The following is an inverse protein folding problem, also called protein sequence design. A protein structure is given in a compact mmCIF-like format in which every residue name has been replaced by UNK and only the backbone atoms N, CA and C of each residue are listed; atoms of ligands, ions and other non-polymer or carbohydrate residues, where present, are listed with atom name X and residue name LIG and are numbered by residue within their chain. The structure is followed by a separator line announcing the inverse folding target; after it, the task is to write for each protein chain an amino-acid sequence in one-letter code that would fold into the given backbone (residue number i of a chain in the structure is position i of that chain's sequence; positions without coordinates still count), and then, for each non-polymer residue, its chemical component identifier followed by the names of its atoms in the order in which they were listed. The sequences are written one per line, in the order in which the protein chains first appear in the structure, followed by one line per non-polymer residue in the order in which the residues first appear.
data_IF_058624798438
#
_entry.id   IF_058624798438
#
_cell.length_a   1.000
_cell.length_b   1.000
_cell.length_c   1.000
_cell.angle_alpha   90.00
_cell.angle_beta   90.00
_cell.angle_gamma   90.00
#
_symmetry.space_group_name_H-M   'P 1'
#
loop_
_entity.id
_entity.type
_entity.pdbx_description
1 polymer ?
#
# COMPACT_ATOMS: atom_id res chain seq x y z
N UNK A 1 2.97 -10.19 -14.58
CA UNK A 1 3.65 -10.40 -13.73
C UNK A 1 5.03 -9.39 -13.36
N UNK A 2 6.05 -9.35 -14.94
CA UNK A 2 7.24 -8.57 -14.79
C UNK A 2 6.59 -6.87 -14.73
N UNK A 3 5.11 -6.65 -15.31
CA UNK A 3 5.06 -5.12 -14.86
C UNK A 3 4.70 -4.70 -13.71
N UNK A 4 4.37 -5.45 -12.85
CA UNK A 4 3.98 -5.02 -11.45
C UNK A 4 5.65 -4.57 -10.86
N UNK A 5 6.57 -5.41 -10.98
CA UNK A 5 8.05 -5.60 -10.44
C UNK A 5 8.02 -4.16 -11.38
N UNK A 6 8.17 -4.56 -12.71
CA UNK A 6 8.83 -2.89 -13.22
C UNK A 6 8.46 -1.64 -12.95
N UNK A 7 6.83 -1.62 -12.95
CA UNK A 7 6.13 -0.22 -12.24
C UNK A 7 6.53 0.15 -10.72
N UNK A 8 6.67 -0.73 -9.45
CA UNK A 8 7.88 -0.74 -7.87
C UNK A 8 8.99 -0.08 -8.51
N UNK A 9 9.73 -1.10 -9.29
CA UNK A 9 11.30 -0.15 -9.14
C UNK A 9 11.30 0.65 -10.06
N UNK A 10 10.73 1.33 -10.33
CA UNK A 10 10.71 2.77 -11.42
C UNK A 10 9.47 3.61 -10.43
N UNK A 11 8.87 3.22 -9.76
CA UNK A 11 8.17 4.29 -9.18
C UNK A 11 8.69 4.81 -8.01
N UNK A 12 9.29 3.71 -7.31
CA UNK A 12 10.43 4.18 -5.77
C UNK A 12 11.39 5.32 -5.98
N UNK A 13 12.10 4.99 -6.65
CA UNK A 13 13.17 5.85 -6.94
C UNK A 13 12.79 7.27 -7.67
N UNK A 14 11.47 7.63 -8.58
CA UNK A 14 11.22 8.73 -8.62
C UNK A 14 10.61 9.37 -7.70
N UNK A 15 9.84 8.70 -6.76
CA UNK A 15 8.95 9.40 -5.41
C UNK A 15 10.29 9.80 -4.81
N UNK A 16 11.38 9.06 -4.35
CA UNK A 16 12.76 9.27 -3.82
C UNK A 16 13.26 10.41 -3.95
N UNK A 17 13.03 10.94 -5.51
CA UNK A 17 13.88 11.73 -6.42
C UNK A 17 12.91 13.24 -5.77
N UNK A 18 11.40 12.87 -5.99
CA UNK A 18 10.35 14.09 -5.39
C UNK A 18 10.33 14.69 -4.51
N UNK A 19 11.12 13.44 -3.03
CA UNK A 19 10.58 13.81 -1.56
C UNK A 19 11.99 14.65 -2.03
N UNK A 20 13.34 14.48 -2.42
CA UNK A 20 14.37 15.30 -2.52
C UNK A 20 14.69 16.61 -2.86
N UNK A 21 13.71 16.58 -4.08
CA UNK A 21 12.88 18.11 -4.54
C UNK A 21 12.08 18.99 -3.55
N UNK A 22 11.33 18.35 -3.14
CA UNK A 22 10.51 18.89 -1.88
C UNK A 22 11.23 19.29 -0.48
N UNK A 23 12.26 18.72 -0.16
CA UNK A 23 13.41 19.43 1.04
C UNK A 23 14.11 20.02 0.75
N UNK A 24 14.49 19.86 -0.80
CA UNK A 24 15.72 20.99 -0.97
C UNK A 24 14.52 22.27 -1.34
N UNK A 25 13.52 22.40 -1.92
CA UNK A 25 12.44 23.44 -2.48
C UNK A 25 12.28 24.30 -0.88
N UNK A 26 11.56 23.40 0.08
CA UNK A 26 11.58 23.88 1.64
C UNK A 26 12.97 24.44 2.24
N UNK A 27 14.03 23.88 2.18
CA UNK A 27 15.47 24.21 2.41
C UNK A 27 15.35 25.77 2.09
N UNK A 28 15.09 26.05 0.77
CA UNK A 28 15.63 27.55 -0.19
C UNK A 28 14.17 28.45 0.18
N UNK A 29 13.20 28.05 0.47
CA UNK A 29 12.33 28.87 1.03
C UNK A 29 12.46 28.94 2.57
N UNK A 30 12.98 28.60 3.42
CA UNK A 30 13.18 28.25 4.89
C UNK A 30 12.14 27.67 5.52
N UNK A 31 11.31 27.13 4.99
CA UNK A 31 10.19 26.53 5.58
C UNK A 31 10.41 25.19 5.98
N UNK A 32 9.37 24.97 7.38
CA UNK A 32 10.16 23.35 7.73
C UNK A 32 9.21 22.13 7.83
N UNK A 33 8.71 21.16 6.78
CA UNK A 33 7.63 20.67 6.02
C UNK A 33 8.03 19.22 6.89
N UNK A 34 9.49 18.73 6.45
CA UNK A 34 9.68 17.22 6.97
C UNK A 34 10.48 17.08 7.86
N UNK A 35 9.64 17.50 9.18
CA UNK A 35 9.46 16.76 10.38
C UNK A 35 10.48 15.61 10.54
N UNK A 36 11.75 15.02 10.99
CA UNK A 36 12.13 13.61 10.89
C UNK A 36 11.31 12.80 11.62
N UNK A 37 10.73 12.67 12.66
CA UNK A 37 10.00 12.05 12.81
C UNK A 37 8.68 11.49 12.38
N UNK A 38 8.26 12.23 11.53
CA UNK A 38 7.05 12.03 10.70
C UNK A 38 7.69 11.18 9.48
N UNK A 39 8.61 11.94 8.95
CA UNK A 39 9.60 10.95 7.77
C UNK A 39 10.03 9.46 8.30
N UNK A 40 10.19 9.61 9.53
CA UNK A 40 10.95 7.92 9.40
C UNK A 40 9.94 7.08 9.75
N UNK A 41 8.66 8.10 10.32
CA UNK A 41 7.29 7.03 10.64
C UNK A 41 7.05 6.39 9.20
N UNK A 42 6.73 7.47 8.64
CA UNK A 42 6.05 6.93 7.07
C UNK A 42 7.02 5.96 6.26
N UNK A 43 8.50 6.48 6.11
CA UNK A 43 8.67 5.56 5.34
C UNK A 43 9.05 3.75 5.84
N UNK A 44 9.65 3.99 7.35
CA UNK A 44 9.16 2.85 8.12
C UNK A 44 7.76 1.77 7.67
N UNK A 45 6.72 2.82 8.11
CA UNK A 45 5.41 2.21 7.22
C UNK A 45 5.61 1.61 5.71
N UNK A 46 5.95 2.83 4.86
CA UNK A 46 6.01 2.28 3.58
C UNK A 46 6.83 1.01 3.03
N UNK A 47 8.16 0.86 3.70
CA UNK A 47 9.01 -0.35 3.88
C UNK A 47 8.25 -1.80 4.78
N UNK A 48 7.73 -1.30 6.11
CA UNK A 48 6.90 -2.77 6.00
C UNK A 48 5.68 -3.12 5.34
N UNK A 49 5.04 -2.34 4.62
CA UNK A 49 3.96 -2.57 3.93
C UNK A 49 4.15 -3.54 3.34
N UNK A 50 5.30 -2.90 2.19
CA UNK A 50 6.39 -3.01 0.41
C UNK A 50 6.38 -4.76 1.51
N UNK A 51 7.21 -4.68 2.38
CA UNK A 51 7.52 -6.33 2.80
C UNK A 51 6.61 -7.28 2.92
N UNK A 52 5.36 -6.61 3.99
CA UNK A 52 4.04 -7.97 4.09
C UNK A 52 3.40 -7.82 2.78
N UNK A 53 3.51 -7.21 1.71
CA UNK A 53 2.97 -7.55 0.55
C UNK A 53 3.55 -8.47 -0.51
N UNK A 54 4.88 -8.35 -0.26
CA UNK A 54 6.01 -9.38 -0.69
C UNK A 54 5.83 -10.82 -0.17
N UNK A 55 5.23 -10.84 0.96
CA UNK A 55 5.40 -11.84 1.54
C UNK A 55 4.19 -12.56 1.50
N UNK A 56 2.87 -11.56 1.02
CA UNK A 56 1.78 -12.41 1.08
C UNK A 56 1.47 -13.17 -0.70
N UNK A 57 2.25 -11.65 -1.23
CA UNK A 57 2.79 -13.02 -3.04
C UNK A 57 3.34 -13.72 -2.99
N UNK A 58 4.10 -14.18 -2.10
CA UNK A 58 5.21 -15.34 -1.80
C UNK A 58 4.30 -16.40 -1.69
N UNK A 59 3.73 -15.99 -0.46
CA UNK A 59 2.67 -17.57 0.04
C UNK A 59 1.64 -17.84 -1.33
N UNK A 60 0.63 -16.47 -1.83
CA UNK A 60 0.26 -17.17 -2.88
C UNK A 60 0.28 -17.91 -3.76
N UNK A 61 1.71 -17.27 -4.28
CA UNK A 61 2.25 -18.08 -5.64
C UNK A 61 2.13 -19.32 -5.41
N UNK A 62 2.72 -20.13 -4.17
CA UNK A 62 3.28 -21.17 -3.85
C UNK A 62 2.01 -21.90 -3.66
N UNK A 63 0.99 -21.24 -2.94
CA UNK A 63 -0.39 -21.79 -2.52
C UNK A 63 -1.22 -22.18 -3.36
N UNK A 64 -1.49 -21.59 -4.85
CA UNK A 64 -1.89 -21.33 -5.55
C UNK A 64 -2.85 -22.33 -6.51
N UNK A 65 -1.89 -22.95 -6.69
CA UNK A 65 -2.18 -24.50 -7.42
C UNK A 65 -3.20 -25.31 -6.02
N UNK A 66 -3.17 -25.51 -5.17
CA UNK A 66 -3.25 -26.52 -4.23
C UNK A 66 -4.65 -25.77 -3.75
N UNK A 67 -5.05 -24.36 -3.45
CA UNK A 67 -6.07 -23.47 -3.40
C UNK A 67 -7.35 -24.09 -5.02
N UNK A 68 -6.75 -23.92 -5.44
CA UNK A 68 -7.28 -24.24 -6.92
C UNK A 68 -8.09 -25.61 -7.06
N UNK A 69 -7.01 -26.40 -6.63
CA UNK A 69 -6.91 -27.93 -7.12
C UNK A 69 -8.31 -28.35 -5.50
N UNK A 70 -7.89 -27.65 -4.41
CA UNK A 70 -8.48 -28.35 -3.42
C UNK A 70 -9.96 -27.28 -2.62
N UNK A 71 -9.80 -25.82 -3.05
CA UNK A 71 -10.69 -25.72 -2.31
C UNK A 71 -11.50 -24.07 -3.11
N UNK A 72 -11.44 -24.27 -4.69
CA UNK A 72 -11.91 -23.71 -5.71
C UNK A 72 -13.62 -24.46 -5.90
N UNK A 73 -15.15 -23.85 -5.14
CA UNK A 73 -16.02 -24.34 -5.48
C UNK A 73 -16.47 -24.30 -7.18
N UNK A 74 -16.19 -23.03 -7.56
CA UNK A 74 -16.99 -22.38 -8.96
C UNK A 74 -15.56 -21.88 -9.46
N UNK A 75 -15.52 -22.66 -10.81
CA UNK A 75 -14.94 -21.38 -12.04
C UNK A 75 -16.01 -20.81 -12.89
N UNK A 76 -15.23 -19.57 -13.05
CA UNK A 76 -16.01 -18.65 -13.41
C UNK A 76 -15.15 -17.95 -15.19
N UNK A 77 -15.93 -18.52 -16.38
CA UNK A 77 -15.14 -17.87 -17.89
C UNK A 77 -16.26 -16.88 -18.27
N UNK A 78 -16.31 -15.51 -18.95
CA UNK A 78 -14.77 -15.77 -19.03
C UNK A 78 -14.16 -14.45 -18.07
N UNK A 79 -13.08 -14.27 -18.50
CA UNK A 79 -11.61 -13.78 -17.38
C UNK A 79 -12.67 -12.27 -17.43
N UNK A 80 -12.96 -11.58 -17.97
CA UNK A 80 -13.35 -10.17 -17.93
C UNK A 80 -14.12 -10.33 -16.60
N UNK A 81 -15.26 -10.90 -16.82
CA UNK A 81 -16.41 -11.46 -15.71
C UNK A 81 -16.04 -11.62 -14.02
N UNK A 82 -14.84 -12.78 -13.98
CA UNK A 82 -13.77 -12.69 -13.23
C UNK A 82 -13.05 -11.56 -12.08
N UNK A 83 -12.27 -10.54 -13.60
CA UNK A 83 -11.87 -8.83 -12.95
C UNK A 83 -12.97 -8.30 -12.41
N UNK A 84 -13.94 -8.17 -13.29
CA UNK A 84 -15.22 -7.51 -12.49
C UNK A 84 -15.52 -7.87 -11.21
N UNK A 85 -15.83 -9.03 -10.94
CA UNK A 85 -15.87 -9.24 -9.71
C UNK A 85 -15.24 -8.92 -8.53
N UNK A 86 -13.71 -9.45 -9.00
CA UNK A 86 -12.43 -8.93 -7.81
C UNK A 86 -12.10 -7.55 -7.60
N UNK A 87 -12.82 -7.00 -9.06
CA UNK A 87 -12.79 -5.19 -8.74
C UNK A 87 -13.87 -4.73 -7.40
N UNK A 88 -15.13 -5.29 -7.44
CA UNK A 88 -15.97 -4.74 -6.99
C UNK A 88 -15.62 -5.58 -5.49
N UNK A 89 -15.42 -7.01 -5.11
CA UNK A 89 -14.79 -7.42 -4.20
C UNK A 89 -13.80 -6.61 -3.28
N UNK A 90 -13.05 -6.00 -3.82
CA UNK A 90 -11.46 -5.57 -3.59
C UNK A 90 -12.16 -4.39 -3.03
N UNK A 91 -12.78 -3.26 -3.88
CA UNK A 91 -13.48 -2.18 -3.50
C UNK A 91 -14.56 -2.23 -2.68
N UNK A 92 -14.87 -2.99 -2.10
CA UNK A 92 -16.33 -2.82 -1.02
C UNK A 92 -15.55 -3.84 -0.01
N UNK A 93 -14.73 -4.75 0.42
CA UNK A 93 -13.56 -4.61 0.98
C UNK A 93 -12.36 -3.89 1.69
N UNK A 94 -12.04 -3.14 0.57
CA UNK A 94 -10.86 -1.84 1.11
C UNK A 94 -11.87 -1.01 2.09
N UNK A 95 -13.28 -0.62 1.26
CA UNK A 95 -14.10 0.71 2.10
C UNK A 95 -14.54 0.01 3.31
N UNK A 96 -14.87 -1.05 3.81
CA UNK A 96 -15.05 -1.48 4.88
C UNK A 96 -13.99 -2.22 5.98
N UNK A 97 -13.11 -2.12 5.38
CA UNK A 97 -11.31 -2.39 6.51
C UNK A 97 -11.42 -0.88 6.88
N UNK A 98 -11.17 0.25 5.66
CA UNK A 98 -10.91 1.37 5.90
C UNK A 98 -11.96 2.10 7.13
N UNK A 99 -13.29 1.46 6.68
CA UNK A 99 -14.32 2.42 7.56
C UNK A 99 -14.13 1.52 9.32
N UNK A 100 -13.08 0.23 9.44
CA UNK A 100 -13.24 -0.64 10.58
C UNK A 100 -11.97 0.00 11.30
N UNK A 101 -11.19 0.18 10.66
CA UNK A 101 -10.01 1.02 11.08
C UNK A 101 -10.45 2.73 11.75
N UNK A 102 -11.83 3.17 11.28
CA UNK A 102 -11.65 4.83 11.89
C UNK A 102 -12.94 4.23 12.62
N UNK A 103 -13.44 2.88 13.06
CA UNK A 103 -14.51 2.51 14.20
C UNK A 103 -14.14 2.21 15.25
N UNK A 104 -13.10 0.80 14.92
CA UNK A 104 -12.93 -0.06 16.29
C UNK A 104 -11.47 0.21 17.08
N UNK A 105 -11.47 0.38 18.22
CA UNK A 105 -10.38 0.76 18.60
C UNK A 105 -8.93 -0.02 18.17
N UNK A 106 -8.59 -1.50 17.87
CA UNK A 106 -7.97 -2.12 17.67
C UNK A 106 -7.35 -2.02 16.31
N UNK A 107 -8.39 -1.56 15.39
CA UNK A 107 -7.78 -1.71 13.78
C UNK A 107 -7.23 -0.06 14.18
N UNK A 108 -7.87 0.76 14.53
CA UNK A 108 -7.56 1.98 14.90
C UNK A 108 -5.68 2.63 15.52
N UNK A 109 -5.61 1.87 16.58
CA UNK A 109 -4.29 1.34 16.24
C UNK A 109 -3.22 1.61 15.96
N UNK A 110 -3.33 0.59 14.42
CA UNK A 110 -2.52 0.29 13.72
C UNK A 110 -2.82 0.88 11.94
N UNK A 111 -3.70 1.59 11.90
CA UNK A 111 -4.41 2.48 11.15
C UNK A 111 -3.55 4.18 11.60
N UNK A 112 -3.47 4.32 12.46
CA UNK A 112 -3.21 6.18 13.34
C UNK A 112 -2.01 6.64 12.76
N UNK A 113 -0.97 5.50 12.74
CA UNK A 113 0.51 5.70 12.18
C UNK A 113 0.62 6.75 10.71
N UNK A 114 -0.79 6.05 9.93
CA UNK A 114 -0.63 6.68 8.34
C UNK A 114 -1.39 8.25 8.83
N UNK A 115 -2.26 8.65 9.46
CA UNK A 115 -2.70 9.57 9.69
C UNK A 115 -2.27 10.40 10.77
N UNK A 116 -0.94 10.35 11.18
CA UNK A 116 0.03 10.93 12.53
C UNK A 116 0.66 11.80 11.59
N UNK A 117 1.31 12.28 10.43
CA UNK A 117 1.56 13.60 10.15
C UNK A 117 0.42 14.84 10.01
N UNK A 118 0.63 15.97 10.49
CA UNK A 118 0.13 17.07 10.56
C UNK A 118 -0.59 18.15 9.43
N UNK A 119 0.95 17.70 8.60
CA UNK A 119 1.88 18.49 7.28
C UNK A 119 1.41 17.64 5.69
N UNK A 120 0.90 18.34 4.87
CA UNK A 120 0.91 17.25 3.95
C UNK A 120 2.24 17.41 3.24
N UNK A 121 3.05 16.22 3.21
CA UNK A 121 4.38 16.82 2.25
C UNK A 121 4.33 15.30 1.37
N UNK A 122 5.53 14.75 0.64
CA UNK A 122 5.50 13.71 -0.29
C UNK A 122 5.87 12.79 0.67
N UNK A 123 7.13 12.88 2.22
CA UNK A 123 7.19 12.54 2.97
C UNK A 123 7.20 11.68 3.89
N UNK A 124 4.88 12.07 4.29
CA UNK A 124 3.98 11.47 4.96
C UNK A 124 3.75 10.85 4.20
#
# INVERSE_FOLDING_TARGET
MNTYVIAVSIAIPIFMLLIGIEAFAAYRKGVKINRSADMISSLSSGIANTTRDGMKFGLVLISYTWLVDHISIISIEPLWLVVMIAFIAEDFAGYWIHRLNHRVNIFWNRHIILHSSEEYNLSC
#
